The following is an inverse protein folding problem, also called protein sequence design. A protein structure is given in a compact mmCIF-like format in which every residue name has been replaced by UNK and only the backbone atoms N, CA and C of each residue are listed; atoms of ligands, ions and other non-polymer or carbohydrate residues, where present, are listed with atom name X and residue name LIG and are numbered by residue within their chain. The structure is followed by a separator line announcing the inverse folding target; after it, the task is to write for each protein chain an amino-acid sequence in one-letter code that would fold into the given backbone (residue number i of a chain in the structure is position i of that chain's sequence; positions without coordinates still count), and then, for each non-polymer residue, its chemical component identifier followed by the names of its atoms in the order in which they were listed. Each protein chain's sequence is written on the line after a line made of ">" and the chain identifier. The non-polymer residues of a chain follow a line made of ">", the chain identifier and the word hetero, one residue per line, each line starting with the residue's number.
data_IF_076197735506
#
_entry.id   IF_076197735506
#
_cell.length_a   1.000
_cell.length_b   1.000
_cell.length_c   1.000
_cell.angle_alpha   90.00
_cell.angle_beta   90.00
_cell.angle_gamma   90.00
#
_symmetry.space_group_name_H-M   'P 1'
#
loop_
_entity.id
_entity.type
_entity.pdbx_description
1 polymer ?
#
# COMPACT_ATOMS: atom_id res chain seq x y z
N UNK A 1 13.45 -20.10 -8.24
CA UNK A 1 13.44 -19.21 -9.81
C UNK A 1 12.62 -18.05 -9.97
N UNK A 2 12.45 -17.11 -10.06
CA UNK A 2 11.85 -16.31 -10.99
C UNK A 2 11.06 -16.58 -12.12
N UNK A 3 9.80 -16.36 -12.22
CA UNK A 3 9.19 -16.60 -13.75
C UNK A 3 9.21 -15.53 -14.75
N UNK A 4 9.68 -15.82 -15.87
CA UNK A 4 10.42 -14.57 -16.82
C UNK A 4 9.11 -14.71 -17.80
N UNK A 5 8.97 -15.85 -18.53
CA UNK A 5 7.73 -16.06 -19.25
C UNK A 5 6.99 -17.09 -19.48
N UNK A 6 5.89 -16.83 -20.24
CA UNK A 6 4.35 -18.31 -20.67
C UNK A 6 4.07 -17.89 -21.61
N UNK A 7 4.86 -19.10 -22.29
CA UNK A 7 3.98 -19.58 -23.57
C UNK A 7 3.11 -21.32 -23.63
N UNK A 8 2.23 -20.60 -24.32
CA UNK A 8 1.18 -22.13 -24.05
C UNK A 8 0.81 -22.87 -23.23
N UNK A 9 0.90 -22.12 -22.10
CA UNK A 9 0.80 -23.22 -20.54
C UNK A 9 2.38 -23.41 -20.20
N UNK A 10 3.11 -22.93 -20.87
CA UNK A 10 4.45 -23.32 -20.56
C UNK A 10 4.97 -21.49 -19.38
N UNK A 11 5.57 -22.02 -18.51
CA UNK A 11 6.63 -20.55 -17.89
C UNK A 11 7.99 -21.74 -17.70
N UNK A 12 8.66 -20.24 -18.01
CA UNK A 12 10.04 -20.75 -17.88
C UNK A 12 10.77 -19.32 -16.86
N UNK A 13 11.81 -19.81 -15.93
CA UNK A 13 12.21 -19.28 -14.50
C UNK A 13 13.81 -18.99 -15.01
N UNK A 14 13.80 -18.15 -14.36
CA UNK A 14 15.38 -17.62 -14.77
C UNK A 14 16.53 -18.31 -14.52
N UNK A 15 16.52 -19.68 -14.22
CA UNK A 15 17.16 -20.66 -14.27
C UNK A 15 17.03 -21.91 -15.49
N UNK A 16 16.23 -21.05 -16.34
CA UNK A 16 16.30 -22.25 -17.62
C UNK A 16 14.82 -23.52 -17.47
N UNK A 17 14.58 -23.42 -15.79
CA UNK A 17 13.68 -24.20 -15.85
C UNK A 17 12.23 -24.43 -16.89
N UNK A 18 11.60 -25.01 -17.16
CA UNK A 18 10.29 -25.03 -18.07
C UNK A 18 9.58 -26.36 -17.18
N UNK A 19 8.20 -25.13 -16.98
CA UNK A 19 7.08 -25.65 -16.56
C UNK A 19 6.02 -25.70 -16.78
N UNK A 20 5.45 -27.12 -17.31
CA UNK A 20 3.62 -27.40 -18.01
C UNK A 20 3.00 -26.57 -16.92
N UNK A 21 1.92 -25.92 -17.13
CA UNK A 21 0.67 -25.60 -16.14
C UNK A 21 -0.96 -25.31 -16.84
N UNK A 22 -1.87 -25.93 -16.67
CA UNK A 22 -2.71 -25.83 -16.97
C UNK A 22 -3.40 -24.73 -16.42
N UNK A 23 -3.10 -24.01 -15.61
CA UNK A 23 -3.40 -22.86 -14.63
C UNK A 23 -2.56 -22.35 -14.27
N UNK A 24 -2.11 -20.99 -14.24
CA UNK A 24 -1.15 -20.00 -13.92
C UNK A 24 -2.17 -19.20 -12.71
N UNK A 25 -1.85 -18.99 -11.88
CA UNK A 25 -2.24 -18.03 -10.62
C UNK A 25 -1.11 -16.83 -10.45
N UNK A 26 -1.54 -16.15 -10.76
CA UNK A 26 -0.45 -14.24 -10.07
C UNK A 26 -0.76 -14.22 -8.84
N UNK A 27 0.30 -14.63 -8.41
CA UNK A 27 0.32 -14.63 -6.46
C UNK A 27 1.48 -13.48 -6.24
N UNK A 28 1.70 -11.91 -6.93
CA UNK A 28 2.82 -11.40 -7.40
C UNK A 28 3.14 -10.24 -6.05
N UNK A 29 2.45 -10.45 -4.81
CA UNK A 29 2.56 -9.85 -3.80
C UNK A 29 3.05 -8.43 -3.80
N UNK A 30 3.26 -7.12 -3.58
CA UNK A 30 3.30 -6.14 -3.40
C UNK A 30 4.83 -5.60 -4.00
N UNK A 31 4.75 -4.84 -5.39
CA UNK A 31 5.78 -4.60 -6.08
C UNK A 31 7.15 -3.55 -5.47
N UNK A 32 7.81 -3.35 -5.29
CA UNK A 32 8.75 -2.57 -4.99
C UNK A 32 8.58 -1.19 -5.12
N UNK A 33 9.14 -0.27 -4.22
CA UNK A 33 8.10 1.27 -4.29
C UNK A 33 8.92 1.53 -5.42
N UNK A 34 8.48 2.78 -6.27
CA UNK A 34 9.11 3.46 -7.41
C UNK A 34 9.52 4.76 -6.86
N UNK A 35 11.04 4.95 -7.84
CA UNK A 35 11.76 6.41 -7.77
C UNK A 35 11.26 7.41 -8.12
N UNK A 36 11.07 8.37 -7.15
CA UNK A 36 10.35 9.61 -7.53
C UNK A 36 11.24 10.16 -8.91
N UNK A 37 10.66 10.46 -9.89
CA UNK A 37 11.55 11.13 -11.19
C UNK A 37 12.72 12.19 -10.43
N UNK A 38 12.54 12.77 -9.56
CA UNK A 38 13.46 13.95 -8.90
C UNK A 38 14.55 12.93 -8.30
N UNK A 39 14.53 11.92 -7.62
CA UNK A 39 15.27 10.96 -6.80
C UNK A 39 16.17 9.87 -8.22
N UNK A 40 15.46 9.85 -9.29
CA UNK A 40 16.29 9.05 -10.14
C UNK A 40 17.72 9.12 -10.62
N UNK A 41 18.23 10.77 -10.68
CA UNK A 41 19.35 11.23 -10.83
C UNK A 41 20.64 10.21 -9.60
N UNK A 42 19.87 10.41 -8.31
CA UNK A 42 20.43 9.89 -7.29
C UNK A 42 20.18 8.66 -6.73
N UNK A 43 19.83 7.71 -7.85
CA UNK A 43 19.93 6.46 -7.20
C UNK A 43 21.08 5.63 -6.91
N UNK A 44 22.17 5.81 -7.46
CA UNK A 44 22.83 4.66 -6.60
C UNK A 44 23.72 5.80 -5.53
N UNK A 45 23.15 7.28 -4.96
CA UNK A 45 23.67 8.32 -4.31
C UNK A 45 23.98 8.12 -2.41
N UNK A 46 24.63 7.79 -1.99
CA UNK A 46 24.90 7.04 -0.74
C UNK A 46 23.87 7.80 0.46
N UNK A 47 23.53 9.23 0.73
CA UNK A 47 22.74 9.86 0.99
C UNK A 47 21.22 8.79 1.00
N UNK A 48 21.09 8.86 -0.24
CA UNK A 48 19.22 7.93 -0.75
C UNK A 48 19.76 6.31 -0.38
N UNK A 49 18.28 6.39 0.47
CA UNK A 49 17.62 5.41 1.06
C UNK A 49 16.16 5.10 0.50
N UNK A 50 16.35 4.14 -0.95
CA UNK A 50 14.91 3.98 -1.47
C UNK A 50 14.36 2.90 -1.09
N UNK A 51 14.85 1.75 -0.10
CA UNK A 51 14.31 0.88 0.22
C UNK A 51 14.96 0.91 1.66
N UNK A 52 14.13 1.30 2.93
CA UNK A 52 14.49 1.10 4.34
C UNK A 52 14.22 -0.36 5.32
N UNK A 53 14.13 -0.94 3.89
CA UNK A 53 13.40 -2.57 4.73
C UNK A 53 14.60 -3.57 4.46
N UNK A 54 15.56 -2.94 3.36
CA UNK A 54 16.73 -3.64 3.70
C UNK A 54 17.53 -3.74 4.47
N UNK A 55 18.02 -5.10 5.33
CA UNK A 55 18.57 -5.96 6.13
C UNK A 55 19.84 -4.46 6.53
N UNK A 56 19.60 -3.85 7.66
CA UNK A 56 20.75 -3.37 8.29
C UNK A 56 21.14 -2.09 7.95
N UNK A 57 20.22 -1.71 6.69
CA UNK A 57 20.03 0.30 6.05
C UNK A 57 19.86 1.18 6.75
N UNK A 58 19.23 0.73 8.42
CA UNK A 58 18.55 1.68 9.06
C UNK A 58 19.90 2.07 9.93
N UNK A 59 20.91 1.07 10.76
CA UNK A 59 22.10 1.34 12.01
C UNK A 59 23.14 1.41 10.80
N UNK A 60 22.83 1.61 9.62
CA UNK A 60 23.95 2.66 8.86
C UNK A 60 24.34 4.18 9.54
N UNK A 61 23.06 4.39 9.37
CA UNK A 61 22.71 6.28 10.28
C UNK A 61 23.55 6.14 11.29
N UNK A 62 23.88 7.38 12.03
CA UNK A 62 24.90 8.01 12.62
C UNK A 62 23.86 8.49 13.32
N UNK A 63 23.67 7.90 14.72
CA UNK A 63 22.88 8.58 15.93
C UNK A 63 22.77 10.53 15.90
N UNK A 64 23.49 10.83 15.22
CA UNK A 64 23.21 12.57 15.49
C UNK A 64 22.77 13.08 14.04
N UNK A 65 22.73 12.22 12.96
CA UNK A 65 22.51 12.44 11.62
C UNK A 65 21.03 13.32 11.14
N UNK A 66 21.13 14.26 10.26
CA UNK A 66 19.83 14.60 10.27
C UNK A 66 19.35 13.82 8.59
N UNK A 67 18.00 13.59 8.91
CA UNK A 67 17.14 12.80 7.93
C UNK A 67 16.26 13.23 7.65
N UNK A 68 15.76 13.27 6.04
CA UNK A 68 14.58 13.60 5.41
C UNK A 68 13.87 12.35 5.17
N UNK A 69 12.67 12.05 5.35
CA UNK A 69 11.76 11.54 5.26
C UNK A 69 10.51 11.32 3.99
N UNK A 70 10.47 11.02 2.22
CA UNK A 70 9.34 11.02 1.40
C UNK A 70 8.48 10.09 1.99
N UNK A 71 6.97 10.76 2.50
CA UNK A 71 6.21 9.45 2.75
C UNK A 71 5.87 10.23 4.62
N UNK A 72 5.15 9.85 5.19
CA UNK A 72 4.34 9.86 6.39
C UNK A 72 3.53 8.79 6.92
N UNK A 73 3.26 7.81 6.41
CA UNK A 73 2.51 6.39 6.20
C UNK A 73 3.30 5.04 7.14
N UNK A 74 2.82 4.25 7.68
CA UNK A 74 3.61 3.51 8.61
C UNK A 74 4.68 3.54 7.71
N UNK A 75 4.92 3.30 7.10
CA UNK A 75 6.55 2.93 6.89
C UNK A 75 7.37 3.50 7.53
N UNK A 76 7.14 4.99 7.44
CA UNK A 76 7.30 6.17 7.87
C UNK A 76 7.65 6.21 9.93
N UNK A 77 6.71 5.40 9.80
CA UNK A 77 6.25 5.39 11.80
C UNK A 77 7.10 4.36 11.75
N UNK A 78 7.50 3.03 11.08
CA UNK A 78 8.35 1.97 11.56
C UNK A 78 9.63 2.55 11.42
N UNK A 79 10.23 3.38 10.51
CA UNK A 79 11.65 4.19 10.34
C UNK A 79 12.21 4.60 11.55
N UNK A 80 10.85 5.57 11.87
CA UNK A 80 11.51 6.62 12.58
C UNK A 80 11.44 5.70 14.00
N UNK A 81 10.53 4.68 14.59
CA UNK A 81 10.62 4.22 15.56
C UNK A 81 11.84 3.23 15.44
N UNK A 82 12.35 2.24 14.71
CA UNK A 82 13.31 1.90 14.19
C UNK A 82 14.49 2.58 14.50
N UNK A 83 14.73 4.04 13.86
CA UNK A 83 15.73 4.80 14.49
C UNK A 83 16.25 5.02 15.64
N UNK A 84 15.10 5.49 16.33
CA UNK A 84 14.69 5.65 17.81
C UNK A 84 15.48 4.41 18.60
N UNK A 85 14.91 3.31 18.22
CA UNK A 85 15.41 1.89 19.27
C UNK A 85 17.31 1.69 19.18
N UNK A 86 17.45 2.22 17.75
CA UNK A 86 18.61 2.26 17.65
C UNK A 86 19.64 3.35 17.92
N UNK A 87 18.92 4.35 18.84
CA UNK A 87 19.89 5.25 19.64
C UNK A 87 19.63 6.71 18.60
N UNK A 88 19.36 6.83 17.78
CA UNK A 88 19.20 8.20 16.99
C UNK A 88 18.32 9.28 17.45
N UNK A 89 18.87 10.42 17.19
CA UNK A 89 18.91 11.74 18.01
C UNK A 89 19.00 12.72 17.27
N UNK A 90 19.23 12.66 16.46
CA UNK A 90 19.51 13.66 14.97
C UNK A 90 18.28 14.01 14.87
N UNK A 91 17.97 15.58 14.13
CA UNK A 91 16.46 16.01 13.29
C UNK A 91 16.41 15.00 12.42
N UNK A 92 14.64 14.79 12.21
CA UNK A 92 14.11 14.20 11.16
C UNK A 92 13.06 15.20 10.67
N UNK A 93 12.80 15.18 9.29
CA UNK A 93 12.00 15.89 8.66
C UNK A 93 10.89 15.23 7.74
N UNK A 94 9.64 14.44 8.18
CA UNK A 94 8.98 13.47 6.99
C UNK A 94 7.88 14.68 6.51
N UNK A 95 7.70 14.64 5.50
CA UNK A 95 6.99 15.48 4.73
C UNK A 95 6.38 14.31 3.58
N UNK A 96 4.91 14.43 3.31
CA UNK A 96 3.97 14.08 2.00
C UNK A 96 3.19 15.35 1.85
N UNK A 97 2.06 14.56 0.58
CA UNK A 97 1.57 16.12 0.05
C UNK A 97 0.29 16.64 0.82
N UNK A 98 -0.19 15.78 1.70
CA UNK A 98 -0.73 16.17 3.14
C UNK A 98 -0.39 16.07 4.26
N UNK A 99 0.66 15.77 4.90
CA UNK A 99 1.16 15.75 5.86
C UNK A 99 0.33 14.93 7.35
N UNK A 100 -0.58 13.99 6.80
CA UNK A 100 -1.24 13.22 7.21
C UNK A 100 -0.13 11.88 8.22
N UNK A 101 -0.43 11.83 9.54
CA UNK A 101 0.32 10.76 9.98
C UNK A 101 -0.85 9.76 10.37
N UNK A 102 -0.35 8.22 10.20
CA UNK A 102 -1.53 6.79 10.29
C UNK A 102 -1.62 6.85 12.31
N UNK A 103 -2.79 6.77 12.03
CA UNK A 103 -3.38 6.93 13.58
C UNK A 103 -3.25 5.47 14.48
N UNK A 104 -2.99 6.00 15.63
CA UNK A 104 -2.55 4.47 16.97
C UNK A 104 -3.70 3.77 16.31
N UNK A 105 -3.58 2.58 16.66
CA UNK A 105 -4.70 1.73 17.60
C UNK A 105 -4.62 1.46 18.57
N UNK A 106 -6.38 0.86 18.85
CA UNK A 106 -6.33 0.36 20.00
C UNK A 106 -5.32 -0.09 20.79
N UNK A 107 -5.61 0.05 22.20
CA UNK A 107 -5.52 -1.41 23.04
C UNK A 107 -5.65 -2.08 23.57
N UNK A 108 -5.94 -3.45 22.63
CA UNK A 108 -6.98 -4.08 23.21
C UNK A 108 -7.69 -4.78 21.79
N UNK A 109 -8.48 -5.49 22.12
CA UNK A 109 -9.93 -6.15 20.81
C UNK A 109 -11.01 -5.24 21.54
N UNK A 110 -11.70 -4.83 20.47
CA UNK A 110 -13.03 -4.36 20.97
C UNK A 110 -14.13 -4.92 19.18
N UNK A 111 -15.05 -5.14 19.62
CA UNK A 111 -15.96 -5.63 18.48
C UNK A 111 -16.34 -4.49 17.72
N UNK A 112 -16.46 -4.37 16.57
CA UNK A 112 -17.09 -3.70 15.77
C UNK A 112 -18.25 -2.78 16.08
N UNK A 113 -18.20 -2.08 15.01
CA UNK A 113 -19.69 -0.85 15.71
C UNK A 113 -20.64 -1.51 14.93
N UNK A 114 -22.54 -2.00 14.63
CA UNK A 114 -23.11 -2.55 14.37
C UNK A 114 -23.77 -1.72 13.26
N UNK A 115 -22.98 -0.94 12.83
CA UNK A 115 -23.48 -0.23 11.41
C UNK A 115 -23.46 -0.40 10.19
N UNK A 116 -24.27 -0.24 9.51
CA UNK A 116 -24.08 -0.92 7.60
C UNK A 116 -23.64 0.50 7.07
N UNK A 117 -22.49 0.36 5.70
CA UNK A 117 -22.42 1.24 5.17
C UNK A 117 -22.22 0.94 3.66
N UNK A 118 -22.83 0.16 3.14
CA UNK A 118 -22.63 -0.39 1.92
C UNK A 118 -24.02 0.24 1.33
N UNK A 119 -24.66 0.73 1.53
CA UNK A 119 -26.08 1.09 0.97
C UNK A 119 -25.83 2.85 0.81
N UNK A 120 -26.18 3.31 -0.42
CA UNK A 120 -26.47 4.83 -0.49
C UNK A 120 -25.59 5.35 -0.78
N UNK A 121 -25.48 6.66 -1.37
CA UNK A 121 -24.43 7.22 -2.02
C UNK A 121 -22.79 7.12 -1.17
N UNK A 122 -22.13 7.44 -1.59
CA UNK A 122 -20.84 8.21 -0.90
C UNK A 122 -20.59 8.94 0.03
N UNK A 123 -21.45 10.23 0.11
CA UNK A 123 -21.69 11.39 0.31
C UNK A 123 -22.88 11.22 2.02
N UNK A 124 -23.56 10.12 1.57
CA UNK A 124 -24.60 9.51 2.61
C UNK A 124 -24.06 8.26 3.77
N UNK A 125 -23.21 7.48 3.02
CA UNK A 125 -22.06 6.68 3.50
C UNK A 125 -20.91 7.59 4.25
N UNK A 126 -20.93 8.44 4.14
CA UNK A 126 -19.55 9.24 4.93
C UNK A 126 -20.23 10.26 6.12
N UNK A 127 -21.80 10.50 6.01
CA UNK A 127 -22.09 11.36 7.15
C UNK A 127 -23.20 9.96 7.65
N UNK A 128 -23.59 9.02 7.87
CA UNK A 128 -23.68 7.68 8.18
C UNK A 128 -21.94 7.32 9.61
N UNK A 129 -21.09 7.60 8.33
CA UNK A 129 -19.70 7.43 9.49
C UNK A 129 -19.70 8.17 10.58
N UNK A 130 -19.60 9.61 10.17
CA UNK A 130 -19.27 10.49 11.21
C UNK A 130 -20.55 10.33 12.24
N UNK A 131 -22.02 10.24 11.95
CA UNK A 131 -22.96 10.29 13.01
C UNK A 131 -22.39 9.02 13.72
N UNK A 132 -22.10 8.02 13.25
CA UNK A 132 -22.02 6.91 14.05
C UNK A 132 -20.53 6.80 15.30
N UNK A 133 -19.29 7.66 14.66
CA UNK A 133 -18.38 7.75 15.33
C UNK A 133 -18.66 8.83 16.50
N UNK A 134 -19.76 9.82 16.31
CA UNK A 134 -20.06 10.46 17.53
C UNK A 134 -21.21 9.83 18.51
N UNK A 135 -21.93 8.81 18.10
CA UNK A 135 -22.69 7.93 18.66
C UNK A 135 -21.91 7.04 19.53
N UNK A 136 -21.22 6.32 19.11
CA UNK A 136 -19.66 6.03 19.69
C UNK A 136 -19.18 6.57 20.81
N UNK A 137 -18.54 7.54 20.37
CA UNK A 137 -17.98 8.88 21.76
C UNK A 137 -18.96 8.52 22.57
N UNK A 138 -20.31 9.15 22.48
CA UNK A 138 -21.30 9.28 23.24
C UNK A 138 -21.71 8.09 24.16
N UNK A 139 -21.37 6.47 24.16
CA UNK A 139 -21.03 5.38 24.66
C UNK A 139 -19.76 5.02 25.06
N UNK A 140 -18.73 5.71 25.11
CA UNK A 140 -17.23 6.04 25.61
C UNK A 140 -16.45 5.02 24.75
N UNK A 141 -17.13 4.75 23.60
CA UNK A 141 -16.58 4.13 22.55
C UNK A 141 -15.25 4.87 21.89
N UNK A 142 -14.12 4.49 21.31
CA UNK A 142 -13.48 4.86 20.33
C UNK A 142 -13.51 5.08 18.73
N UNK A 143 -13.58 5.65 18.42
CA UNK A 143 -14.02 5.83 16.90
C UNK A 143 -13.19 4.80 16.19
N UNK A 144 -12.55 4.01 16.18
CA UNK A 144 -11.62 2.93 15.46
C UNK A 144 -12.39 1.44 15.32
N UNK A 145 -13.50 1.38 16.43
CA UNK A 145 -14.73 0.40 15.93
C UNK A 145 -15.54 0.57 14.81
N UNK A 146 -15.89 1.92 14.51
CA UNK A 146 -16.73 2.06 13.60
C UNK A 146 -15.52 2.32 12.21
N UNK A 147 -14.47 2.36 12.66
CA UNK A 147 -13.85 2.22 10.76
C UNK A 147 -13.43 0.82 10.91
N UNK A 148 -13.48 -0.11 11.80
CA UNK A 148 -13.44 -1.84 11.24
C UNK A 148 -14.59 -2.11 10.90
N UNK A 149 -15.83 -1.78 11.49
CA UNK A 149 -17.22 -2.15 10.83
C UNK A 149 -17.05 -1.61 9.36
N UNK A 150 -16.58 -0.44 9.08
CA UNK A 150 -16.61 0.19 7.39
C UNK A 150 -15.71 -0.71 6.60
N UNK A 151 -14.54 -1.11 7.49
CA UNK A 151 -13.05 -2.17 6.85
C UNK A 151 -14.07 -3.37 6.53
N UNK A 152 -14.60 -3.93 7.30
CA UNK A 152 -15.51 -5.09 7.50
C UNK A 152 -15.91 -5.45 6.16
N UNK A 153 -17.01 -4.46 5.98
CA UNK A 153 -17.38 -4.06 4.49
C UNK A 153 -16.78 -3.48 3.41
N UNK A 154 -15.28 -3.18 3.27
CA UNK A 154 -14.79 -2.86 2.64
C UNK A 154 -15.31 -2.95 1.15
N UNK A 155 -14.82 -4.49 0.69
CA UNK A 155 -14.99 -4.73 -0.28
C UNK A 155 -16.59 -5.01 -0.91
N UNK A 156 -17.95 -4.58 -0.49
CA UNK A 156 -19.22 -4.18 -0.55
C UNK A 156 -19.19 -2.94 -1.17
N UNK A 157 -18.91 -2.30 -0.16
CA UNK A 157 -18.84 -0.61 -0.32
C UNK A 157 -17.97 -0.38 -1.17
N UNK A 158 -16.95 -0.93 -1.61
CA UNK A 158 -15.64 -0.34 -2.80
C UNK A 158 -16.50 -1.02 -4.29
N UNK A 159 -17.44 -2.31 -4.20
CA UNK A 159 -17.85 -2.72 -5.32
C UNK A 159 -19.45 -1.94 -5.58
N UNK A 160 -20.01 -1.43 -4.76
CA UNK A 160 -21.33 -1.41 -4.96
C UNK A 160 -21.23 0.98 -5.10
N UNK A 161 -19.67 1.21 -5.23
CA UNK A 161 -19.50 2.59 -5.79
C UNK A 161 -19.24 2.62 -7.19
N UNK A 162 -19.82 3.56 -8.10
CA UNK A 162 -19.94 3.87 -8.88
C UNK A 162 -18.22 4.25 -9.87
N UNK A 163 -18.31 3.89 -10.98
CA UNK A 163 -16.71 4.37 -11.49
C UNK A 163 -16.31 5.67 -11.34
N UNK A 164 -17.35 6.87 -10.93
CA UNK A 164 -17.17 8.00 -11.19
C UNK A 164 -16.74 8.09 -9.52
N UNK A 165 -17.46 7.65 -8.48
CA UNK A 165 -17.14 7.73 -6.94
C UNK A 165 -16.04 7.05 -6.52
N UNK A 166 -15.55 5.95 -7.04
CA UNK A 166 -14.11 5.54 -6.82
C UNK A 166 -13.06 6.07 -7.44
N UNK A 167 -13.20 7.25 -8.21
CA UNK A 167 -12.22 8.50 -8.98
C UNK A 167 -12.22 9.22 -7.84
N UNK A 168 -13.61 9.82 -7.41
CA UNK A 168 -13.91 10.57 -6.16
C UNK A 168 -12.90 10.41 -4.64
N UNK A 169 -13.28 9.28 -4.18
CA UNK A 169 -12.23 9.00 -3.49
C UNK A 169 -10.99 8.56 -3.51
N UNK A 170 -10.56 7.73 -4.47
CA UNK A 170 -9.37 7.84 -4.99
C UNK A 170 -8.49 9.62 -4.81
N UNK A 171 -8.82 9.79 -5.29
CA UNK A 171 -8.54 11.51 -5.27
C UNK A 171 -8.74 12.32 -4.13
N UNK A 172 -9.66 12.41 -3.49
CA UNK A 172 -9.96 13.44 -2.57
C UNK A 172 -10.04 12.43 -0.83
N UNK A 173 -10.37 11.46 -0.81
CA UNK A 173 -10.59 10.68 0.41
C UNK A 173 -10.13 9.32 0.67
N UNK A 174 -9.36 9.05 0.17
CA UNK A 174 -8.00 7.81 0.23
C UNK A 174 -7.06 7.92 0.76
N UNK A 175 -6.52 9.32 1.50
CA UNK A 175 -5.59 9.79 1.97
C UNK A 175 -6.04 9.52 3.33
N UNK A 176 -7.30 10.07 3.85
CA UNK A 176 -7.83 10.27 5.27
C UNK A 176 -8.60 8.84 5.33
N UNK A 177 -8.70 7.90 4.64
CA UNK A 177 -8.80 6.18 4.27
C UNK A 177 -8.07 5.59 5.15
N UNK A 178 -6.88 5.75 4.11
CA UNK A 178 -5.35 5.17 4.42
C UNK A 178 -4.75 5.69 6.05
N UNK A 179 -4.56 7.12 6.90
CA UNK A 179 -3.71 7.02 7.39
C UNK A 179 -4.88 6.64 8.75
N UNK A 180 -6.23 6.09 8.67
CA UNK A 180 -7.21 5.53 9.86
C UNK A 180 -7.29 4.13 9.79
N UNK A 181 -7.53 3.78 8.54
CA UNK A 181 -7.12 2.21 8.30
C UNK A 181 -5.69 2.03 8.16
N UNK A 182 -4.96 1.77 7.69
CA UNK A 182 -3.39 1.50 8.35
C UNK A 182 -2.79 2.43 9.58
N UNK A 183 -3.40 1.68 10.63
CA UNK A 183 -3.06 2.03 11.94
C UNK A 183 -1.95 1.52 12.47
N UNK A 184 -1.01 2.11 13.26
CA UNK A 184 0.20 2.22 13.74
C UNK A 184 0.21 1.64 15.50
N UNK A 185 1.07 0.84 16.02
CA UNK A 185 1.20 0.31 16.72
C UNK A 185 0.81 1.18 18.30
N UNK A 186 0.20 1.39 19.21
CA UNK A 186 0.27 2.40 20.57
C UNK A 186 1.52 2.69 20.50
N UNK A 187 2.44 1.66 20.92
CA UNK A 187 3.91 2.10 21.31
C UNK A 187 5.01 2.81 20.22
N UNK A 188 4.54 2.57 19.37
CA UNK A 188 4.99 3.33 17.82
C UNK A 188 4.37 4.65 17.76
N UNK A 189 3.13 5.19 17.77
CA UNK A 189 2.46 6.27 18.05
C UNK A 189 3.09 7.12 19.56
N UNK A 190 3.59 6.50 20.88
CA UNK A 190 4.14 7.04 21.43
C UNK A 190 5.44 7.81 21.04
N UNK A 191 6.31 7.11 20.12
CA UNK A 191 7.45 7.10 19.82
C UNK A 191 7.46 8.68 18.80
N UNK A 192 6.73 8.29 18.29
CA UNK A 192 6.47 9.59 17.39
C UNK A 192 6.23 10.98 18.15
N UNK A 193 5.16 10.91 18.86
CA UNK A 193 4.99 11.77 19.30
C UNK A 193 5.98 12.59 20.37
N UNK A 194 6.70 11.37 21.11
CA UNK A 194 7.64 12.33 21.69
C UNK A 194 8.36 12.90 20.93
N UNK A 195 9.14 12.33 19.93
CA UNK A 195 9.66 13.06 19.13
C UNK A 195 9.12 14.57 18.18
N UNK A 196 8.06 14.34 18.39
CA UNK A 196 7.20 15.96 17.87
C UNK A 196 7.31 16.65 18.92
N UNK A 197 6.76 16.60 20.25
CA UNK A 197 7.22 17.69 21.32
C UNK A 197 8.47 17.70 21.88
N UNK A 198 9.27 17.42 21.72
CA UNK A 198 10.92 17.28 21.80
C UNK A 198 11.53 18.22 20.23
N UNK A 199 10.16 18.51 19.20
CA UNK A 199 11.39 19.04 18.34
C UNK A 199 12.24 17.96 17.07
N UNK A 200 12.46 16.83 17.63
CA UNK A 200 13.42 16.20 16.86
C UNK A 200 12.69 15.41 15.52
N UNK A 201 11.46 15.46 15.55
CA UNK A 201 10.40 15.06 14.41
C UNK A 201 9.51 16.21 13.74
N UNK A 202 9.44 16.84 12.51
CA UNK A 202 8.91 17.55 12.09
C UNK A 202 8.20 16.81 10.77
N UNK A 203 6.94 16.83 10.77
CA UNK A 203 5.85 16.64 9.88
C UNK A 203 5.36 17.28 9.08
N UNK A 204 5.66 17.69 7.73
CA UNK A 204 5.50 18.91 6.58
C UNK A 204 4.46 17.87 5.93
N UNK A 205 3.35 19.23 5.42
CA UNK A 205 2.72 19.29 3.97
C UNK A 205 2.78 19.72 3.12
N UNK A 206 3.92 18.70 2.39
CA UNK A 206 4.84 19.77 1.00
C UNK A 206 4.79 18.51 0.18
N UNK A 207 5.41 18.98 -0.90
CA UNK A 207 5.89 18.26 -2.17
C UNK A 207 7.64 18.87 -2.28
N UNK A 208 8.28 17.76 -2.73
CA UNK A 208 9.48 17.55 -3.39
C UNK A 208 9.54 18.37 -4.81
N UNK A 209 10.25 19.39 -4.69
CA UNK A 209 10.15 20.24 -6.28
C UNK A 209 11.19 20.10 -6.96
N UNK A 210 12.64 20.33 -6.35
CA UNK A 210 13.91 19.57 -6.46
C UNK A 210 14.66 18.91 -5.13
N UNK A 211 15.60 18.57 -5.94
CA UNK A 211 16.51 17.44 -5.27
C UNK A 211 18.03 18.11 -5.73
N UNK A 212 19.27 18.13 -4.76
CA UNK A 212 20.31 18.34 -5.29
C UNK A 212 21.05 17.39 -4.23
N UNK A 213 22.58 17.14 -4.39
CA UNK A 213 23.27 17.13 -3.92
C UNK A 213 25.04 17.19 -3.92
N UNK A 214 25.35 16.93 -2.78
CA UNK A 214 27.31 16.82 -2.99
C UNK A 214 27.61 15.71 -2.75
N UNK A 215 28.70 15.00 -2.51
CA UNK A 215 29.50 13.58 -2.18
C UNK A 215 28.77 12.81 -0.73
N UNK A 216 27.85 13.37 0.05
CA UNK A 216 27.78 13.57 1.10
C UNK A 216 25.69 13.49 1.51
N UNK A 217 25.40 14.56 0.93
CA UNK A 217 24.59 14.97 1.46
C UNK A 217 23.78 15.30 0.13
N UNK A 218 22.44 15.37 0.87
CA UNK A 218 21.37 16.13 -0.04
C UNK A 218 20.77 17.23 -0.15
N UNK A 219 20.11 18.05 -0.21
CA UNK A 219 19.34 19.19 -0.14
C UNK A 219 17.99 18.75 -0.75
N UNK A 220 16.94 19.38 -0.41
CA UNK A 220 15.42 18.72 -1.12
C UNK A 220 14.99 20.43 -0.79
N UNK A 221 13.92 20.79 -1.68
CA UNK A 221 13.14 22.02 -2.18
C UNK A 221 12.40 21.17 -2.16
N UNK A 222 11.42 21.95 -0.85
CA UNK A 222 9.88 21.34 -0.40
C UNK A 222 9.04 22.51 -0.61
N UNK A 223 7.98 22.62 -1.08
CA UNK A 223 6.85 23.51 -1.47
C UNK A 223 5.83 22.99 -0.41
N UNK A 224 5.48 23.31 0.70
CA UNK A 224 4.24 24.11 1.12
C UNK A 224 3.14 24.09 0.69
N UNK A 225 2.10 24.09 1.30
CA UNK A 225 0.60 24.44 0.56
C UNK A 225 0.31 25.98 1.04
N UNK A 226 1.13 26.22 1.47
CA UNK A 226 0.50 28.01 1.70
C UNK A 226 1.82 28.87 2.67
N UNK A 227 2.94 28.36 2.58
CA UNK A 227 3.90 28.82 3.12
C UNK A 227 4.97 28.98 1.72
N UNK A 228 6.61 29.79 2.17
CA UNK A 228 7.53 30.00 1.32
C UNK A 228 8.42 28.62 1.12
N UNK A 229 9.17 28.26 0.15
CA UNK A 229 9.66 27.03 0.28
C UNK A 229 10.48 26.74 1.00
N UNK A 230 10.22 25.49 1.87
CA UNK A 230 11.72 24.99 2.83
C UNK A 230 12.82 24.39 1.82
N UNK A 231 13.99 24.81 2.14
CA UNK A 231 15.21 23.74 1.77
C UNK A 231 15.40 23.11 3.25
N UNK A 232 15.78 21.84 2.90
CA UNK A 232 16.17 21.05 3.87
C UNK A 232 17.19 20.07 3.47
N UNK A 233 18.58 20.34 4.37
CA UNK A 233 19.65 19.37 3.84
C UNK A 233 19.89 18.23 4.88
N UNK A 234 19.98 17.10 4.35
CA UNK A 234 19.76 15.92 4.90
C UNK A 234 21.09 15.21 4.62
N UNK A 235 21.76 14.16 5.92
CA UNK A 235 22.58 13.28 5.53
C UNK A 235 22.10 12.19 5.22
N UNK A 236 20.85 11.68 5.08
CA UNK A 236 20.51 10.58 4.55
C UNK A 236 19.10 11.13 4.06
N UNK A 237 18.37 10.51 3.18
CA UNK A 237 17.41 10.73 2.09
C UNK A 237 16.52 9.15 2.47
N UNK A 238 15.49 9.17 3.09
CA UNK A 238 14.37 8.29 3.08
C UNK A 238 13.64 7.85 2.19
N UNK A 239 13.14 7.19 1.43
CA UNK A 239 11.89 6.69 0.51
C UNK A 239 10.74 5.70 1.45
N UNK A 240 9.91 6.38 1.99
CA UNK A 240 8.48 5.69 2.36
C UNK A 240 7.64 5.63 1.52
N UNK A 241 7.50 5.76 0.30
CA UNK A 241 6.35 5.88 -0.43
C UNK A 241 5.29 4.77 -0.66
N UNK A 242 5.94 3.64 -0.54
CA UNK A 242 4.81 2.70 -0.59
C UNK A 242 5.40 1.89 -1.78
N UNK A 243 4.67 0.49 -1.82
CA UNK A 243 4.43 -0.11 -3.26
C UNK A 243 4.18 0.54 -4.58
N UNK A 244 4.64 0.71 -5.51
CA UNK A 244 4.59 1.30 -7.01
C UNK A 244 3.34 0.14 -7.59
N UNK A 245 2.05 0.27 -7.08
CA UNK A 245 0.99 -0.54 -7.82
C UNK A 245 0.79 0.01 -9.26
N UNK A 246 1.27 1.20 -9.84
CA UNK A 246 0.47 1.75 -11.20
C UNK A 246 1.39 1.65 -12.08
N UNK A 247 2.11 0.97 -11.92
CA UNK A 247 3.17 0.59 -13.19
C UNK A 247 3.36 -0.79 -12.77
N UNK A 248 2.03 -1.92 -12.11
CA UNK A 248 2.73 -2.85 -12.14
C UNK A 248 3.29 -3.79 -13.24
N UNK A 249 2.07 -3.72 -14.16
CA UNK A 249 2.22 -3.83 -15.57
C UNK A 249 3.94 -4.62 -16.22
N UNK A 250 4.84 -3.56 -16.10
CA UNK A 250 5.87 -3.09 -16.48
C UNK A 250 7.18 -3.37 -15.60
N UNK A 251 6.38 -4.30 -13.55
CA UNK A 251 7.91 -4.20 -12.94
C UNK A 251 8.31 -5.40 -12.98
N UNK A 252 7.71 -6.46 -13.89
CA UNK A 252 8.60 -7.83 -13.26
C UNK A 252 8.26 -8.53 -15.08
N UNK A 253 9.47 -9.09 -15.60
CA UNK A 253 9.62 -9.36 -17.00
C UNK A 253 8.60 -10.44 -17.37
N UNK A 254 8.26 -11.37 -16.38
CA UNK A 254 6.74 -12.53 -16.57
C UNK A 254 5.60 -10.86 -16.99
N UNK A 255 5.29 -10.01 -16.02
CA UNK A 255 4.20 -9.30 -16.38
C UNK A 255 4.26 -8.30 -17.58
N UNK A 256 5.42 -7.87 -17.40
CA UNK A 256 5.87 -7.35 -19.42
C UNK A 256 5.67 -8.12 -20.38
N UNK A 257 6.26 -8.86 -20.35
CA UNK A 257 5.59 -10.02 -21.62
C UNK A 257 4.05 -10.46 -21.28
N UNK A 258 3.34 -10.88 -20.26
CA UNK A 258 1.82 -10.96 -20.31
C UNK A 258 0.94 -9.97 -20.95
N UNK A 259 1.65 -8.74 -20.24
CA UNK A 259 0.90 -7.29 -20.77
C UNK A 259 1.03 -6.94 -22.56
N UNK A 260 2.40 -7.19 -22.85
CA UNK A 260 2.76 -7.53 -24.22
C UNK A 260 1.81 -7.98 -25.22
N UNK A 261 1.89 -9.26 -24.24
CA UNK A 261 0.52 -10.66 -26.08
C UNK A 261 -0.72 -9.87 -25.66
N UNK A 262 -0.82 -9.10 -24.25
CA UNK A 262 -2.49 -8.55 -24.48
C UNK A 262 -3.22 -9.57 -23.35
N UNK A 263 -2.25 -10.53 -22.36
CA UNK A 263 -3.04 -11.41 -21.62
C UNK A 263 -3.63 -10.77 -19.85
N UNK A 264 -2.51 -9.28 -19.66
CA UNK A 264 -2.93 -9.05 -19.02
C UNK A 264 -3.72 -7.64 -19.09
N UNK A 265 -4.11 -6.13 -18.76
CA UNK A 265 -3.75 -5.16 -18.39
C UNK A 265 -4.25 -4.51 -16.77
N UNK A 266 -3.52 -3.14 -16.93
CA UNK A 266 -3.66 -2.74 -15.80
C UNK A 266 -5.08 -1.94 -15.85
N UNK A 267 -5.31 -2.31 -14.38
CA UNK A 267 -6.76 -1.67 -14.30
C UNK A 267 -7.26 -0.18 -14.48
N UNK A 268 -8.44 0.65 -14.32
CA UNK A 268 -8.77 1.66 -15.02
C UNK A 268 -8.59 2.80 -14.13
N UNK A 269 -7.83 2.48 -12.56
CA UNK A 269 -7.94 3.56 -11.20
C UNK A 269 -6.27 3.57 -10.77
N UNK A 270 -5.66 2.43 -11.68
CA UNK A 270 -3.84 2.33 -11.74
C UNK A 270 -4.05 1.61 -9.76
N UNK A 271 -4.77 0.83 -9.50
CA UNK A 271 -4.31 0.18 -8.31
C UNK A 271 -4.17 -0.84 -8.45
N UNK A 272 -4.18 -2.29 -9.75
CA UNK A 272 -3.04 -2.98 -10.17
C UNK A 272 -3.40 -3.64 -11.28
N UNK A 273 -3.99 -4.99 -11.05
CA UNK A 273 -4.22 -5.69 -12.99
C UNK A 273 -5.77 -5.62 -13.23
N UNK A 274 -6.58 -5.37 -14.16
CA UNK A 274 -7.63 -5.79 -14.44
C UNK A 274 -8.46 -6.84 -14.15
N UNK A 275 -9.30 -7.15 -13.21
CA UNK A 275 -9.82 -9.18 -13.33
C UNK A 275 -11.29 -9.07 -12.80
N UNK A 276 -11.91 -9.87 -13.57
CA UNK A 276 -13.59 -10.15 -13.09
C UNK A 276 -13.77 -10.74 -11.28
N UNK A 277 -15.05 -10.81 -11.38
CA UNK A 277 -15.48 -11.39 -9.90
C UNK A 277 -14.77 -12.68 -9.18
N UNK A 278 -14.44 -13.62 -10.35
CA UNK A 278 -13.69 -14.68 -9.98
C UNK A 278 -12.16 -14.87 -9.72
N UNK A 279 -11.61 -13.50 -10.01
CA UNK A 279 -9.92 -13.41 -9.70
C UNK A 279 -9.24 -13.52 -11.57
N UNK A 280 -10.25 -14.07 -12.48
CA UNK A 280 -9.75 -13.94 -13.49
C UNK A 280 -9.07 -12.67 -14.51
N UNK A 281 -7.68 -13.09 -14.96
CA UNK A 281 -7.30 -11.83 -15.37
C UNK A 281 -8.10 -11.56 -16.65
N UNK A 282 -8.33 -9.79 -16.67
CA UNK A 282 -8.70 -9.32 -18.19
C UNK A 282 -7.26 -8.88 -18.97
N UNK A 283 -7.46 -9.38 -19.97
CA UNK A 283 -6.72 -8.77 -21.41
C UNK A 283 -7.16 -7.89 -22.06
N UNK A 284 -5.93 -7.15 -22.69
CA UNK A 284 -6.10 -5.61 -23.91
C UNK A 284 -7.60 -5.59 -24.12
N UNK A 285 -7.86 -6.33 -24.62
CA UNK A 285 -9.58 -6.19 -25.61
C UNK A 285 -10.76 -6.55 -24.68
N UNK A 286 -10.36 -6.46 -23.16
CA UNK A 286 -11.46 -6.45 -22.32
C UNK A 286 -11.80 -7.88 -22.14
N UNK A 287 -11.58 -8.82 -22.91
CA UNK A 287 -11.83 -10.51 -22.85
C UNK A 287 -10.84 -10.70 -21.68
N UNK A 288 -11.71 -12.13 -20.96
CA UNK A 288 -11.33 -12.65 -19.71
C UNK A 288 -9.74 -13.90 -20.75
N UNK A 289 -9.10 -14.19 -19.78
CA UNK A 289 -7.60 -14.56 -20.12
C UNK A 289 -7.55 -15.95 -19.58
N UNK A 290 -8.45 -17.05 -20.16
CA UNK A 290 -8.87 -18.63 -19.78
C UNK A 290 -7.01 -19.14 -18.84
N UNK A 291 -7.54 -19.69 -18.14
CA UNK A 291 -6.06 -20.51 -16.97
C UNK A 291 -5.24 -19.26 -16.52
N UNK A 292 -5.84 -18.13 -16.37
CA UNK A 292 -5.11 -17.23 -15.76
C UNK A 292 -5.39 -16.11 -14.51
N UNK A 293 -5.10 -16.55 -13.09
CA UNK A 293 -6.11 -15.89 -12.00
C UNK A 293 -4.76 -15.19 -11.38
N UNK A 294 -5.26 -14.54 -10.61
CA UNK A 294 -4.88 -13.20 -10.26
C UNK A 294 -4.93 -13.17 -8.85
N UNK A 295 -4.21 -13.28 -7.97
CA UNK A 295 -4.44 -13.52 -6.33
C UNK A 295 -3.49 -12.40 -5.48
N UNK A 296 -4.60 -11.87 -4.61
CA UNK A 296 -3.80 -10.61 -3.16
C UNK A 296 -3.77 -9.37 -3.96
N UNK A 297 -2.96 -8.46 -3.80
CA UNK A 297 -3.10 -7.04 -3.82
C UNK A 297 -3.26 -6.76 -5.21
N UNK A 298 -2.66 -7.55 -5.80
CA UNK A 298 -2.63 -7.17 -7.41
C UNK A 298 -3.79 -6.69 -8.54
N UNK A 299 -5.37 -7.71 -7.57
CA UNK A 299 -6.47 -8.10 -7.86
C UNK A 299 -7.41 -6.72 -7.09
N UNK A 300 -6.65 -5.74 -6.26
CA UNK A 300 -7.35 -4.79 -4.99
C UNK A 300 -8.62 -3.79 -6.44
N UNK A 301 -8.15 -3.68 -7.43
CA UNK A 301 -8.90 -2.72 -8.48
C UNK A 301 -10.56 -3.03 -8.08
N UNK A 302 -10.23 -3.99 -8.26
CA UNK A 302 -11.98 -5.40 -8.19
C UNK A 302 -12.60 -5.15 -6.59
N UNK A 303 -11.48 -5.76 -6.00
CA UNK A 303 -12.13 -5.88 -4.71
C UNK A 303 -11.68 -4.90 -3.21
N UNK A 304 -11.24 -3.66 -3.98
CA UNK A 304 -10.79 -2.91 -2.94
C UNK A 304 -9.83 -3.22 -1.63
N UNK A 305 -10.57 -3.63 -0.85
CA UNK A 305 -9.63 -4.08 0.42
C UNK A 305 -8.56 -5.21 0.24
N UNK A 306 -7.77 -5.24 -0.24
CA UNK A 306 -6.74 -6.51 -0.59
C UNK A 306 -4.96 -6.35 -0.27
N UNK A 307 -4.88 -5.29 0.96
CA UNK A 307 -3.52 -4.95 1.45
C UNK A 307 -2.97 -5.52 3.08
N UNK A 308 -3.90 -6.77 3.75
CA UNK A 308 -3.32 -6.94 4.66
C UNK A 308 -4.08 -8.16 4.97
N UNK A 309 -3.65 -8.87 5.95
CA UNK A 309 -4.17 -10.14 6.68
C UNK A 309 -5.57 -9.08 7.70
N UNK A 310 -6.65 -9.86 7.81
CA UNK A 310 -7.12 -11.34 7.11
C UNK A 310 -7.91 -11.35 5.20
N UNK A 311 -8.02 -10.10 4.96
CA UNK A 311 -8.56 -9.99 3.45
C UNK A 311 -7.80 -10.59 2.65
N UNK A 312 -6.56 -10.99 2.30
CA UNK A 312 -5.78 -11.72 1.57
C UNK A 312 -5.97 -13.20 1.23
N UNK A 313 -6.04 -13.25 2.68
CA UNK A 313 -5.59 -14.72 3.35
C UNK A 313 -7.48 -15.18 2.51
N UNK A 314 -8.43 -14.63 2.71
CA UNK A 314 -10.09 -14.90 2.03
C UNK A 314 -9.53 -14.94 0.80
N UNK A 315 -9.36 -14.12 0.01
CA UNK A 315 -9.07 -13.71 -1.64
C UNK A 315 -8.32 -15.16 -1.68
N UNK A 316 -7.19 -15.59 -1.32
CA UNK A 316 -6.21 -16.85 -1.62
C UNK A 316 -7.09 -18.06 -1.55
N UNK A 317 -8.23 -18.23 -0.76
CA UNK A 317 -9.00 -19.28 -0.26
C UNK A 317 -10.00 -19.21 -1.54
N UNK A 318 -10.27 -17.92 -2.13
CA UNK A 318 -11.67 -18.14 -3.29
C UNK A 318 -11.17 -18.24 -4.51
N UNK A 319 -9.53 -17.76 -4.62
CA UNK A 319 -9.09 -17.69 -5.81
C UNK A 319 -8.51 -19.43 -5.80
N UNK A 320 -8.36 -20.19 -4.87
CA UNK A 320 -7.80 -21.28 -5.07
C UNK A 320 -9.49 -22.40 -5.12
N UNK A 321 -10.46 -21.59 -4.77
CA UNK A 321 -11.94 -22.72 -4.74
C UNK A 321 -11.88 -22.38 -6.68
N UNK A 322 -11.88 -21.32 -7.15
CA UNK A 322 -11.70 -20.72 -8.49
C UNK A 322 -11.05 -21.96 -9.35
N UNK A 323 -9.67 -21.66 -8.99
CA UNK A 323 -8.71 -22.93 -9.46
C UNK A 323 -8.92 -24.46 -9.77
N UNK A 324 -9.49 -24.90 -8.43
CA UNK A 324 -10.03 -26.21 -8.47
C UNK A 324 -11.35 -26.46 -9.36
N UNK A 325 -12.04 -25.10 -9.49
CA UNK A 325 -13.11 -25.42 -10.16
C UNK A 325 -12.60 -24.95 -11.82
N UNK A 326 -11.92 -25.03 -12.06
CA UNK A 326 -11.67 -24.30 -13.73
C UNK A 326 -10.77 -25.56 -14.08
N UNK A 327 -9.99 -26.18 -13.33
CA UNK A 327 -9.27 -27.40 -13.79
C UNK A 327 -10.64 -28.90 -13.25
N UNK A 328 -11.40 -28.95 -13.26
CA UNK A 328 -12.56 -29.54 -13.04
C UNK A 328 -12.74 -31.16 -11.67
N UNK A 329 -11.73 -30.30 -10.71
CA UNK A 329 -11.58 -31.13 -9.71
C UNK A 329 -12.59 -30.96 -8.64
N UNK A 330 -13.44 -32.22 -8.14
CA UNK A 330 -14.35 -31.90 -7.52
C UNK A 330 -13.62 -31.63 -5.76
N UNK A 331 -14.45 -30.41 -5.35
CA UNK A 331 -14.03 -30.41 -4.08
C UNK A 331 -14.21 -31.97 -3.29
N UNK A 332 -13.24 -32.56 -2.73
CA UNK A 332 -13.70 -33.69 -1.34
C UNK A 332 -13.55 -32.31 -0.15
N UNK A 333 -14.39 -33.29 0.35
CA UNK A 333 -15.13 -32.22 1.91
C UNK A 333 -14.01 -31.24 2.49
N UNK A 334 -14.11 -30.45 3.02
CA UNK A 334 -12.74 -29.18 3.65
C UNK A 334 -12.51 -29.93 4.84
N UNK A 335 -11.16 -30.16 5.63
CA UNK A 335 -10.45 -30.44 6.51
C UNK A 335 -11.15 -29.13 6.92
N UNK A 336 -11.20 -29.08 8.45
CA UNK A 336 -11.40 -28.15 9.43
C UNK A 336 -10.43 -27.72 9.38
N UNK A 337 -10.48 -26.16 9.60
CA UNK A 337 -9.16 -25.03 9.86
C UNK A 337 -8.50 -25.46 11.04
N UNK A 338 -7.36 -25.93 11.40
CA UNK A 338 -6.55 -25.80 12.61
C UNK A 338 -6.79 -24.12 13.03
#
# INVERSE_FOLDING_TARGET
>A
GQALSVNHGEVVTDGGRRLQADLLVLAISHPPPSLPSLATPFATHPALIANPWRAGVLATIAPEASVAVMGTGLTMADTVATLTRLGHRGPIAAFSRRGLLSRSNLSGSSEPWPGEYDRGTLRQRLRQIRLDIERAAEQGQAWQVVLDAVRNQGQSIWQGLTVADRQRFLRHLRSYWDVHRYRIAPQVAGVLEQRQRDGSLRVLAARLTALEGDAQKLALTLAPRRCETLRVSADHFILTTGPAHGGLTDSQPLLRQLSQRGLIRADAFGLGLDVDRRSRAIGREGRITPNLLVSGPAARAYFGELMGLPQVADHAAAVADEALRTLGVKQSARCPAF
#
